data_IF_282080014371
#
_entry.id   IF_282080014371
#
_cell.length_a   1.000
_cell.length_b   1.000
_cell.length_c   1.000
_cell.angle_alpha   90.00
_cell.angle_beta   90.00
_cell.angle_gamma   90.00
#
_symmetry.space_group_name_H-M   'P 1'
#
loop_
_entity.id
_entity.type
_entity.pdbx_description
1 polymer ?
#
# COMPACT_ATOMS: atom_id res chain seq x y z
N UNK A 1 -39.60 -51.24 -86.04
CA UNK A 1 -40.48 -51.56 -84.29
C UNK A 1 -38.77 -51.24 -83.67
N UNK A 2 -38.70 -50.67 -82.34
CA UNK A 2 -39.73 -50.12 -81.39
C UNK A 2 -38.80 -49.21 -80.52
N UNK A 3 -39.43 -48.09 -80.92
CA UNK A 3 -39.08 -46.92 -79.51
C UNK A 3 -39.50 -47.16 -78.61
N UNK A 4 -38.93 -48.23 -77.83
CA UNK A 4 -39.65 -47.63 -76.25
C UNK A 4 -38.28 -48.87 -75.18
N UNK A 5 -37.21 -48.21 -75.22
CA UNK A 5 -35.92 -48.55 -74.15
C UNK A 5 -34.76 -47.64 -74.13
N UNK A 6 -35.36 -46.23 -74.50
CA UNK A 6 -34.60 -45.26 -74.21
C UNK A 6 -35.08 -44.33 -72.78
N UNK A 7 -36.74 -44.12 -72.52
CA UNK A 7 -37.08 -43.37 -71.67
C UNK A 7 -37.41 -43.95 -70.18
N UNK A 8 -36.66 -45.26 -70.17
CA UNK A 8 -37.10 -45.40 -68.80
C UNK A 8 -35.81 -45.12 -67.87
N UNK A 9 -35.00 -45.06 -68.35
CA UNK A 9 -33.35 -44.63 -67.43
C UNK A 9 -33.20 -43.48 -67.34
N UNK A 10 -33.63 -42.25 -68.23
CA UNK A 10 -33.72 -40.87 -67.79
C UNK A 10 -34.63 -40.39 -66.61
N UNK A 11 -35.96 -40.96 -66.49
CA UNK A 11 -36.83 -40.72 -65.78
C UNK A 11 -36.04 -41.33 -64.30
N UNK A 12 -35.76 -42.45 -64.13
CA UNK A 12 -35.37 -42.96 -62.95
C UNK A 12 -34.41 -42.32 -62.63
N UNK A 13 -33.71 -41.75 -63.24
CA UNK A 13 -32.47 -40.87 -62.76
C UNK A 13 -32.12 -39.72 -62.09
N UNK A 14 -33.65 -38.81 -62.65
CA UNK A 14 -34.25 -37.56 -62.61
C UNK A 14 -35.25 -37.24 -60.97
N UNK A 15 -35.88 -38.33 -61.01
CA UNK A 15 -36.68 -38.72 -59.58
C UNK A 15 -36.15 -39.04 -58.42
N UNK A 16 -34.66 -39.99 -58.86
CA UNK A 16 -33.56 -40.20 -57.62
C UNK A 16 -32.90 -39.02 -57.02
N UNK A 17 -32.44 -38.14 -58.24
CA UNK A 17 -31.88 -36.89 -58.01
C UNK A 17 -32.88 -36.06 -56.74
N UNK A 18 -34.36 -35.87 -57.34
CA UNK A 18 -34.76 -34.84 -56.85
C UNK A 18 -35.47 -35.53 -55.53
N UNK A 19 -35.59 -36.78 -55.28
CA UNK A 19 -35.85 -37.22 -53.54
C UNK A 19 -34.41 -37.19 -52.67
N UNK A 20 -33.52 -37.30 -53.60
CA UNK A 20 -32.44 -36.80 -52.29
C UNK A 20 -31.90 -35.55 -52.06
N UNK A 21 -32.80 -34.66 -53.15
CA UNK A 21 -32.12 -33.27 -52.48
C UNK A 21 -33.75 -32.82 -52.01
N UNK A 22 -34.63 -33.64 -51.80
CA UNK A 22 -35.88 -32.97 -50.67
C UNK A 22 -35.28 -33.82 -49.22
N UNK A 23 -34.93 -34.51 -49.03
CA UNK A 23 -33.84 -35.39 -48.31
C UNK A 23 -32.79 -34.39 -47.33
N UNK A 24 -32.44 -33.79 -48.55
CA UNK A 24 -31.29 -33.31 -47.55
C UNK A 24 -32.26 -31.80 -47.40
N UNK A 25 -32.76 -30.99 -48.04
CA UNK A 25 -33.53 -29.61 -48.01
C UNK A 25 -34.17 -29.87 -46.47
N UNK A 26 -35.12 -30.96 -46.20
CA UNK A 26 -36.12 -31.37 -44.80
C UNK A 26 -35.19 -30.82 -43.10
N UNK A 27 -33.83 -32.15 -43.71
CA UNK A 27 -32.54 -32.25 -42.61
C UNK A 27 -32.06 -30.77 -41.91
N UNK A 28 -32.06 -30.04 -42.99
CA UNK A 28 -30.93 -28.60 -43.13
C UNK A 28 -31.54 -27.70 -42.46
N UNK A 29 -33.01 -27.75 -43.14
CA UNK A 29 -33.89 -26.16 -42.51
C UNK A 29 -34.56 -26.50 -40.60
N UNK A 30 -34.57 -28.07 -40.85
CA UNK A 30 -34.69 -28.93 -39.29
C UNK A 30 -33.17 -28.26 -38.14
N UNK A 31 -32.12 -28.74 -38.87
CA UNK A 31 -31.26 -28.63 -38.34
C UNK A 31 -30.43 -26.84 -37.93
N UNK A 32 -30.65 -25.98 -38.78
CA UNK A 32 -30.93 -24.72 -38.54
C UNK A 32 -31.76 -24.12 -37.59
N UNK A 33 -33.36 -24.91 -37.70
CA UNK A 33 -34.14 -23.95 -36.55
C UNK A 33 -34.21 -24.40 -35.20
N UNK A 34 -33.24 -26.04 -35.17
CA UNK A 34 -33.38 -26.45 -33.73
C UNK A 34 -32.08 -25.54 -33.40
N UNK A 35 -31.12 -25.50 -33.92
CA UNK A 35 -29.85 -24.70 -33.48
C UNK A 35 -29.83 -23.20 -33.13
N UNK A 36 -31.26 -22.90 -33.84
CA UNK A 36 -31.62 -21.20 -33.76
C UNK A 36 -32.41 -21.47 -32.65
N UNK A 37 -33.27 -22.03 -32.29
CA UNK A 37 -33.46 -22.45 -30.79
C UNK A 37 -33.38 -22.97 -29.55
N UNK A 38 -32.23 -23.41 -29.82
CA UNK A 38 -30.88 -24.15 -28.86
C UNK A 38 -30.03 -22.50 -28.73
N UNK A 39 -29.88 -22.19 -29.58
CA UNK A 39 -29.20 -20.66 -29.17
C UNK A 39 -29.87 -19.59 -28.51
N UNK A 40 -31.01 -19.33 -29.13
CA UNK A 40 -32.04 -18.54 -28.22
C UNK A 40 -32.43 -18.99 -27.04
N UNK A 41 -32.95 -20.35 -26.61
CA UNK A 41 -32.98 -20.49 -25.45
C UNK A 41 -31.57 -20.65 -24.70
N UNK A 42 -30.65 -20.85 -25.06
CA UNK A 42 -29.11 -20.77 -24.49
C UNK A 42 -29.42 -19.16 -24.04
N UNK A 43 -29.34 -18.58 -24.96
CA UNK A 43 -29.49 -17.29 -24.46
C UNK A 43 -29.99 -16.24 -23.43
N UNK A 44 -31.75 -16.33 -23.83
CA UNK A 44 -32.93 -16.68 -22.54
C UNK A 44 -32.08 -17.69 -21.21
N UNK A 45 -31.45 -18.35 -21.05
CA UNK A 45 -30.97 -18.94 -19.61
C UNK A 45 -30.00 -18.17 -19.34
N UNK A 46 -28.77 -17.81 -19.92
CA UNK A 46 -27.80 -17.15 -20.10
C UNK A 46 -28.36 -15.42 -19.06
N UNK A 47 -29.29 -15.19 -20.31
CA UNK A 47 -29.84 -13.95 -19.57
C UNK A 47 -30.52 -14.18 -18.31
N UNK A 48 -31.40 -14.75 -17.72
CA UNK A 48 -32.17 -15.17 -16.81
C UNK A 48 -31.20 -15.35 -15.60
N UNK A 49 -30.17 -15.96 -15.85
CA UNK A 49 -28.87 -16.18 -14.80
C UNK A 49 -28.42 -14.84 -14.07
N UNK A 50 -27.88 -13.92 -15.65
CA UNK A 50 -27.89 -12.72 -14.89
C UNK A 50 -28.49 -11.84 -14.41
N UNK A 51 -29.72 -12.15 -14.94
CA UNK A 51 -30.83 -11.33 -14.00
C UNK A 51 -30.71 -11.60 -12.50
N UNK A 52 -30.88 -13.20 -12.67
CA UNK A 52 -31.46 -13.54 -10.91
C UNK A 52 -30.01 -13.41 -9.79
N UNK A 53 -28.83 -13.01 -10.69
CA UNK A 53 -27.77 -12.74 -9.86
C UNK A 53 -27.31 -11.00 -9.64
N UNK A 54 -28.14 -10.46 -10.37
CA UNK A 54 -28.06 -8.92 -10.37
C UNK A 54 -27.92 -8.20 -8.53
N UNK A 55 -29.14 -8.87 -8.23
CA UNK A 55 -29.29 -8.44 -6.61
C UNK A 55 -28.76 -8.54 -6.09
N UNK A 56 -27.82 -9.81 -5.74
CA UNK A 56 -27.11 -9.89 -4.30
C UNK A 56 -25.31 -9.54 -4.40
N UNK A 57 -25.21 -8.62 -5.56
CA UNK A 57 -23.96 -8.40 -5.41
C UNK A 57 -23.61 -6.73 -4.80
N UNK A 58 -24.89 -6.08 -4.57
CA UNK A 58 -24.88 -4.96 -4.00
C UNK A 58 -23.89 -4.81 -2.39
N UNK A 59 -22.94 -4.61 -2.03
CA UNK A 59 -22.81 -4.39 -0.42
C UNK A 59 -23.88 -3.71 0.30
N UNK A 60 -24.56 -4.42 1.24
CA UNK A 60 -24.88 -3.15 2.40
C UNK A 60 -24.25 -3.10 3.60
N UNK A 61 -24.61 -1.43 3.87
CA UNK A 61 -23.90 -0.90 5.15
C UNK A 61 -24.48 -1.59 6.22
N UNK A 62 -23.60 -2.23 7.37
CA UNK A 62 -24.06 -1.79 8.71
C UNK A 62 -23.97 -1.22 9.70
N UNK A 63 -24.74 -0.23 10.30
CA UNK A 63 -24.49 0.85 10.72
C UNK A 63 -23.96 0.70 12.91
N UNK A 64 -23.64 -0.53 12.58
CA UNK A 64 -23.10 -1.01 13.43
C UNK A 64 -21.72 -1.39 13.81
N UNK A 65 -20.62 -1.10 14.61
CA UNK A 65 -19.55 -2.08 14.85
C UNK A 65 -19.95 -3.06 15.88
N UNK A 66 -19.43 -4.14 15.42
CA UNK A 66 -19.63 -5.44 15.86
C UNK A 66 -21.29 -5.90 15.35
N UNK A 67 -22.11 -5.55 14.61
CA UNK A 67 -23.14 -6.60 14.12
C UNK A 67 -22.57 -8.05 13.49
N UNK A 68 -23.76 -8.69 13.73
CA UNK A 68 -23.21 -10.43 13.82
C UNK A 68 -23.62 -10.46 12.51
N UNK A 69 -23.64 -9.72 11.61
CA UNK A 69 -23.29 -10.00 9.90
C UNK A 69 -21.77 -9.59 9.77
N UNK A 70 -21.27 -9.16 10.47
CA UNK A 70 -20.01 -8.28 10.27
C UNK A 70 -18.56 -9.21 11.35
N UNK A 71 -19.37 -9.69 12.39
CA UNK A 71 -18.21 -10.64 13.51
C UNK A 71 -18.60 -12.31 13.06
N UNK A 72 -17.75 -12.57 12.27
CA UNK A 72 -17.70 -14.21 12.51
C UNK A 72 -16.51 -14.49 12.72
N UNK A 73 -16.14 -14.95 14.37
CA UNK A 73 -15.10 -15.86 14.57
C UNK A 73 -14.93 -17.36 13.82
N UNK A 74 -15.45 -17.74 12.91
CA UNK A 74 -15.53 -18.77 12.00
C UNK A 74 -14.86 -18.99 11.26
N UNK A 75 -13.85 -20.04 11.16
CA UNK A 75 -12.93 -19.61 9.56
C UNK A 75 -13.70 -20.67 8.79
N UNK A 76 -14.90 -20.69 8.55
CA UNK A 76 -15.85 -21.45 7.36
C UNK A 76 -16.07 -20.58 6.07
N UNK A 77 -15.42 -20.97 4.94
CA UNK A 77 -15.58 -20.68 3.33
C UNK A 77 -16.74 -19.98 3.35
N UNK A 78 -17.86 -20.22 3.51
CA UNK A 78 -19.65 -20.04 3.21
C UNK A 78 -20.05 -18.42 4.24
N UNK A 79 -18.96 -18.39 5.38
CA UNK A 79 -19.18 -17.44 6.31
C UNK A 79 -18.34 -15.94 5.62
N UNK A 80 -17.08 -16.05 5.15
CA UNK A 80 -16.68 -15.38 4.45
C UNK A 80 -17.10 -14.96 3.07
N UNK A 81 -18.04 -15.73 2.82
CA UNK A 81 -18.66 -15.36 1.18
C UNK A 81 -20.09 -14.27 1.99
N UNK A 82 -20.61 -14.72 3.02
CA UNK A 82 -21.95 -13.29 3.71
C UNK A 82 -21.22 -11.76 4.26
N UNK A 83 -19.41 -12.34 4.41
CA UNK A 83 -19.25 -10.91 5.10
C UNK A 83 -18.83 -10.40 4.30
N UNK A 84 -18.42 -10.52 2.49
CA UNK A 84 -18.74 -9.91 1.63
C UNK A 84 -19.82 -8.77 0.80
N UNK A 85 -20.90 -9.36 1.46
CA UNK A 85 -21.90 -8.67 1.37
C UNK A 85 -22.24 -7.22 2.14
N UNK A 86 -21.19 -7.60 2.95
CA UNK A 86 -21.91 -6.63 3.84
C UNK A 86 -20.73 -5.21 4.31
N UNK A 87 -20.90 -4.32 3.73
CA UNK A 87 -19.41 -2.86 4.33
C UNK A 87 -19.55 -2.93 5.73
N UNK A 88 -18.81 -3.34 6.84
CA UNK A 88 -18.65 -3.39 8.01
C UNK A 88 -18.21 -2.11 9.11
N UNK A 89 -18.79 -1.33 9.97
CA UNK A 89 -17.79 -0.52 10.70
C UNK A 89 -16.90 -1.25 11.48
N UNK A 90 -15.28 -1.28 11.09
CA UNK A 90 -14.23 -1.80 12.26
C UNK A 90 -13.84 -1.25 13.35
N UNK A 91 -13.72 -1.85 14.62
CA UNK A 91 -13.72 -0.59 15.99
C UNK A 91 -12.07 -0.45 15.78
N UNK A 92 -12.06 0.64 16.25
CA UNK A 92 -10.64 0.98 16.59
C UNK A 92 -9.62 0.23 17.16
N UNK A 93 -8.56 -0.29 16.60
CA UNK A 93 -7.80 -1.10 17.21
C UNK A 93 -6.11 -0.62 17.40
N UNK A 94 -5.57 -0.92 18.95
CA UNK A 94 -4.26 -0.10 18.75
C UNK A 94 -3.16 -0.82 17.94
N UNK A 95 -3.14 -0.57 16.98
CA UNK A 95 -2.11 -0.61 16.18
C UNK A 95 -0.94 -0.76 16.31
N UNK A 96 0.17 -1.69 16.54
CA UNK A 96 1.47 -2.04 16.30
C UNK A 96 1.97 -1.61 14.86
N UNK A 97 1.93 -0.61 14.48
CA UNK A 97 2.96 -0.78 13.25
C UNK A 97 3.70 -1.67 13.02
N UNK A 98 4.06 -2.61 11.84
CA UNK A 98 5.67 -3.32 12.06
C UNK A 98 6.85 -2.15 11.93
N UNK A 99 7.76 -2.20 12.84
CA UNK A 99 8.75 -1.75 13.01
C UNK A 99 9.99 -2.25 11.65
N UNK A 100 10.46 -1.59 11.78
CA UNK A 100 11.93 -2.20 10.58
C UNK A 100 12.64 -2.71 11.96
N UNK A 101 12.63 -4.32 11.62
CA UNK A 101 12.54 -4.79 12.44
C UNK A 101 14.54 -4.91 13.13
N UNK A 102 15.21 -4.49 12.26
CA UNK A 102 17.05 -4.04 12.06
C UNK A 102 17.21 -2.76 13.06
N UNK A 103 16.22 -1.56 13.29
CA UNK A 103 15.96 -0.74 14.69
C UNK A 103 15.72 -1.25 15.61
N UNK A 104 15.08 -2.24 15.66
CA UNK A 104 14.85 -2.88 16.91
C UNK A 104 15.82 -4.09 17.76
N UNK A 105 16.56 -4.75 16.91
CA UNK A 105 17.38 -5.56 17.25
C UNK A 105 18.95 -4.67 17.43
N UNK A 106 19.05 -3.42 16.82
CA UNK A 106 20.40 -2.88 17.25
C UNK A 106 20.67 -2.61 18.29
N UNK A 107 22.22 -3.29 19.41
CA UNK A 107 22.68 -3.47 20.08
C UNK A 107 22.44 -2.13 21.36
N UNK A 108 22.55 -2.29 22.21
CA UNK A 108 22.22 -1.17 23.45
C UNK A 108 23.42 -0.23 23.49
N UNK A 109 22.97 1.20 23.63
CA UNK A 109 23.98 2.00 23.53
C UNK A 109 24.75 1.92 24.69
N UNK A 110 26.00 2.30 24.47
CA UNK A 110 27.22 2.24 26.55
C UNK A 110 26.21 3.65 27.29
N UNK A 111 26.30 4.38 26.61
CA UNK A 111 25.47 6.24 27.54
C UNK A 111 24.48 6.43 26.16
N UNK A 112 23.51 6.58 26.93
CA UNK A 112 22.16 6.86 25.74
C UNK A 112 22.35 8.20 25.80
N UNK A 113 23.28 8.79 24.34
CA UNK A 113 22.68 10.33 23.87
C UNK A 113 21.74 10.60 24.11
N UNK A 114 21.37 12.25 24.55
CA UNK A 114 20.53 12.69 24.36
C UNK A 114 20.26 13.71 23.43
N UNK A 115 19.12 13.53 22.86
CA UNK A 115 18.54 14.28 21.74
C UNK A 115 16.87 15.17 21.30
N UNK A 116 17.27 16.37 21.00
CA UNK A 116 16.17 16.96 20.25
C UNK A 116 15.56 17.00 19.52
N UNK A 117 14.28 16.94 19.36
CA UNK A 117 13.47 17.08 17.88
C UNK A 117 12.51 18.39 17.93
N UNK A 118 12.74 19.34 16.82
CA UNK A 118 12.29 20.22 17.04
C UNK A 118 10.93 19.62 16.08
N UNK A 119 11.38 19.63 14.71
CA UNK A 119 10.25 19.61 13.92
C UNK A 119 10.73 18.69 12.71
N UNK A 120 9.87 17.70 11.70
CA UNK A 120 10.22 16.92 10.49
C UNK A 120 9.42 17.16 10.30
N UNK A 121 9.10 18.14 9.08
CA UNK A 121 8.13 18.69 7.87
C UNK A 121 8.20 18.21 6.50
N UNK A 122 6.85 17.73 6.07
CA UNK A 122 7.38 17.34 4.69
C UNK A 122 7.04 18.64 3.53
N UNK A 123 8.29 18.73 2.86
CA UNK A 123 9.77 19.69 2.00
C UNK A 123 8.86 18.98 0.61
N UNK A 124 7.98 17.70 0.33
CA UNK A 124 7.77 17.54 -1.52
C UNK A 124 7.25 18.25 -1.85
N UNK A 125 6.01 19.33 -0.90
CA UNK A 125 5.11 20.31 -1.59
C UNK A 125 4.24 19.46 -2.55
N UNK A 126 4.01 17.56 -2.60
CA UNK A 126 3.34 17.14 -3.01
C UNK A 126 1.93 17.31 -2.72
N UNK A 127 0.91 16.43 -3.24
CA UNK A 127 -1.19 16.72 -3.64
C UNK A 127 -0.90 15.42 -4.32
N UNK A 128 -2.26 15.14 -3.33
CA UNK A 128 -2.85 13.80 -4.00
C UNK A 128 -3.50 14.22 -5.33
N UNK A 129 -3.30 13.33 -6.30
CA UNK A 129 -3.56 13.00 -7.52
C UNK A 129 -4.85 13.30 -7.91
N UNK A 130 -5.66 13.57 -8.62
CA UNK A 130 -6.85 13.44 -8.60
C UNK A 130 -7.24 13.85 -10.53
N UNK A 131 -7.56 13.17 -11.35
CA UNK A 131 -7.73 13.33 -12.70
C UNK A 131 -8.69 14.38 -12.90
N UNK A 132 -8.44 15.53 -13.31
CA UNK A 132 -9.06 16.70 -13.29
C UNK A 132 -9.35 17.34 -12.63
N UNK A 133 -8.94 17.63 -11.12
CA UNK A 133 -9.14 18.34 -10.60
C UNK A 133 -7.76 19.03 -9.47
N UNK A 134 -7.73 20.21 -9.05
CA UNK A 134 -6.27 19.93 -7.86
C UNK A 134 -7.08 19.45 -6.17
N UNK A 135 -6.22 19.05 -5.75
CA UNK A 135 -6.81 18.40 -4.67
C UNK A 135 -5.62 19.30 -3.40
N UNK A 136 -6.31 19.27 -2.56
CA UNK A 136 -6.02 19.91 -1.36
C UNK A 136 -5.61 19.07 -0.14
N UNK A 137 -5.34 17.77 -0.56
CA UNK A 137 -4.86 16.71 0.03
C UNK A 137 -3.73 16.47 0.18
N UNK A 138 -2.28 16.41 0.95
CA UNK A 138 -1.10 16.29 0.78
C UNK A 138 -0.96 14.69 0.47
N UNK A 139 -0.04 14.43 -0.20
CA UNK A 139 0.47 13.15 -0.87
C UNK A 139 0.94 12.28 0.28
N UNK A 140 1.84 12.74 1.30
CA UNK A 140 2.28 12.19 2.34
C UNK A 140 2.14 13.05 3.71
N UNK A 141 1.93 11.96 4.93
CA UNK A 141 1.98 12.56 6.11
C UNK A 141 2.48 13.62 7.00
N UNK A 142 1.72 14.10 7.49
CA UNK A 142 2.19 15.58 8.62
C UNK A 142 2.70 15.29 9.72
N UNK A 143 2.63 14.26 9.73
CA UNK A 143 2.99 13.53 11.69
C UNK A 143 4.54 13.27 10.97
N UNK A 144 5.21 13.84 10.88
CA UNK A 144 6.62 13.40 10.02
C UNK A 144 7.55 13.24 12.12
N UNK A 145 6.76 14.14 12.58
CA UNK A 145 8.15 14.30 14.19
C UNK A 145 7.98 13.68 14.66
N UNK A 146 6.35 13.25 14.97
CA UNK A 146 6.44 12.05 15.65
C UNK A 146 6.57 10.24 15.52
N UNK A 147 6.71 10.35 13.95
CA UNK A 147 7.58 8.91 13.53
C UNK A 147 8.78 9.34 13.90
N UNK A 148 9.19 10.22 13.68
CA UNK A 148 11.12 10.24 14.28
C UNK A 148 10.93 10.03 16.11
N UNK A 149 10.24 10.86 16.71
CA UNK A 149 10.51 10.44 18.17
C UNK A 149 9.97 9.16 18.03
N UNK A 150 9.07 8.16 18.22
CA UNK A 150 8.89 6.94 17.83
C UNK A 150 10.02 6.25 17.40
N UNK A 151 10.48 6.20 16.07
CA UNK A 151 11.74 5.89 16.10
C UNK A 151 12.32 5.76 16.74
N UNK A 152 13.14 6.72 17.66
CA UNK A 152 14.20 7.09 18.16
C UNK A 152 13.84 6.83 19.54
N UNK A 153 12.80 6.55 20.23
CA UNK A 153 12.23 5.94 21.28
C UNK A 153 12.30 4.45 20.81
N UNK A 154 12.02 4.16 19.84
CA UNK A 154 12.20 2.67 19.85
C UNK A 154 13.65 1.66 19.39
N UNK A 155 14.34 2.31 18.93
CA UNK A 155 15.89 2.19 18.95
C UNK A 155 16.13 1.25 19.75
N UNK A 156 16.41 0.12 19.53
CA UNK A 156 17.22 -0.77 20.51
C UNK A 156 16.30 -1.43 21.80
N UNK A 157 15.13 -1.31 21.42
CA UNK A 157 14.04 -1.64 22.17
C UNK A 157 13.94 -0.81 23.31
N UNK A 158 14.15 0.76 23.02
CA UNK A 158 14.26 1.84 24.17
C UNK A 158 15.82 2.11 24.94
N UNK A 159 16.94 1.66 24.51
CA UNK A 159 18.11 1.74 24.94
C UNK A 159 19.13 2.44 24.52
N UNK A 160 18.66 3.31 23.36
CA UNK A 160 19.43 4.42 22.51
C UNK A 160 19.38 5.27 22.85
N UNK A 161 18.40 6.01 22.40
CA UNK A 161 18.17 7.72 22.61
C UNK A 161 17.38 8.01 23.87
N UNK A 162 17.96 9.47 24.26
CA UNK A 162 17.07 9.95 25.49
C UNK A 162 16.55 11.01 24.71
N UNK A 163 15.23 11.17 24.32
CA UNK A 163 14.47 11.93 23.59
C UNK A 163 13.85 12.94 24.29
N UNK A 164 14.48 14.34 24.11
CA UNK A 164 14.12 15.46 25.15
C UNK A 164 12.90 15.85 24.33
N UNK A 165 11.40 16.23 24.22
CA UNK A 165 10.33 17.32 23.89
C UNK A 165 10.45 18.91 23.74
N UNK A 166 10.63 19.35 22.74
CA UNK A 166 11.06 20.59 22.04
C UNK A 166 9.62 21.08 21.16
N UNK A 167 9.09 20.19 20.44
CA UNK A 167 7.69 20.60 19.58
C UNK A 167 6.85 21.04 20.92
N UNK A 168 6.52 20.43 21.70
CA UNK A 168 5.63 21.01 23.03
C UNK A 168 6.02 22.03 23.94
N UNK A 169 7.46 22.62 23.86
CA UNK A 169 8.41 22.99 24.69
C UNK A 169 7.37 24.40 26.19
N UNK A 170 6.61 24.93 24.94
CA UNK A 170 5.60 25.67 25.58
C UNK A 170 4.87 25.77 26.80
N UNK A 171 4.25 24.55 26.08
CA UNK A 171 2.87 23.55 26.90
C UNK A 171 3.63 23.44 28.17
N UNK A 172 5.09 22.54 28.26
CA UNK A 172 5.56 21.88 28.89
C UNK A 172 6.02 23.18 30.18
N UNK A 173 6.44 24.12 29.53
CA UNK A 173 7.07 25.10 30.31
C UNK A 173 5.74 26.19 31.42
N UNK A 174 4.83 25.95 30.74
CA UNK A 174 3.02 26.49 31.04
C UNK A 174 2.97 25.56 32.44
N UNK A 175 2.56 24.28 32.44
CA UNK A 175 2.40 23.37 33.04
C UNK A 175 3.51 23.27 34.26
N UNK A 176 4.86 23.62 34.08
CA UNK A 176 6.17 23.85 35.15
C UNK A 176 5.61 25.16 36.19
N UNK A 177 5.55 25.87 35.63
CA UNK A 177 5.40 27.78 35.61
C UNK A 177 3.81 27.92 36.63
N UNK A 178 2.45 26.74 36.57
CA UNK A 178 1.39 26.47 36.95
C UNK A 178 2.11 25.29 38.40
N UNK A 179 2.60 24.34 38.16
CA UNK A 179 3.35 23.44 39.41
C UNK A 179 3.99 24.66 40.00
N UNK A 180 4.81 25.92 39.85
CA UNK A 180 5.60 26.44 40.69
C UNK A 180 4.90 27.36 41.56
N UNK A 181 3.99 27.85 40.97
CA UNK A 181 2.64 28.76 41.27
C UNK A 181 1.96 28.22 42.81
N UNK A 182 1.59 27.02 42.13
CA UNK A 182 0.41 25.87 43.43
C UNK A 182 1.68 25.99 44.53
N UNK A 183 2.82 24.86 44.52
CA UNK A 183 3.59 24.94 44.99
C UNK A 183 4.34 25.73 46.01
N UNK A 184 4.29 27.66 45.89
CA UNK A 184 4.78 28.72 46.23
C UNK A 184 3.45 28.95 47.32
N UNK A 185 2.27 28.72 46.66
CA UNK A 185 0.92 29.08 47.29
C UNK A 185 0.52 28.19 48.66
N UNK A 186 0.62 27.09 48.87
CA UNK A 186 0.41 25.53 49.18
C UNK A 186 1.61 24.81 49.87
N UNK A 187 2.76 25.39 49.92
CA UNK A 187 3.74 24.00 50.25
C UNK A 187 4.08 25.02 51.49
N UNK A 188 4.70 24.25 52.67
CA UNK A 188 5.25 24.16 53.83
C UNK A 188 7.04 24.43 53.37
N UNK A 189 7.72 25.48 53.54
CA UNK A 189 9.13 25.75 53.87
C UNK A 189 9.88 24.41 53.35
N UNK A 190 9.71 23.44 53.00
CA UNK A 190 10.35 22.00 52.66
C UNK A 190 10.11 21.41 51.06
N UNK A 191 9.19 22.36 50.31
CA UNK A 191 8.72 21.88 49.53
C UNK A 191 10.01 22.07 48.39
N UNK A 192 10.88 20.98 47.80
CA UNK A 192 11.71 20.87 46.83
C UNK A 192 11.24 21.76 45.30
N UNK A 193 12.25 22.77 45.18
CA UNK A 193 11.89 22.79 43.57
C UNK A 193 11.34 22.04 42.34
N UNK A 194 11.47 22.15 41.25
CA UNK A 194 11.11 21.38 39.98
C UNK A 194 12.96 21.68 39.77
N UNK A 195 13.25 20.49 39.49
CA UNK A 195 14.60 20.15 38.88
C UNK A 195 14.27 20.70 37.04
N UNK A 196 15.93 21.00 36.99
CA UNK A 196 16.07 21.62 35.55
C UNK A 196 15.59 21.01 34.42
N UNK A 197 15.31 21.30 33.31
CA UNK A 197 14.93 20.60 32.03
C UNK A 197 16.33 19.71 31.30
N UNK A 198 16.04 18.86 31.13
CA UNK A 198 17.36 18.00 30.71
C UNK A 198 17.87 18.58 29.42
N UNK A 199 18.83 18.76 29.17
CA UNK A 199 19.94 19.44 28.31
C UNK A 199 19.94 18.12 27.30
N UNK A 200 19.82 18.40 26.01
CA UNK A 200 20.49 17.48 24.71
C UNK A 200 21.58 18.04 23.81
N UNK A 201 22.11 17.14 24.04
CA UNK A 201 23.89 17.47 23.08
C UNK A 201 23.83 18.32 22.26
N UNK A 202 23.29 17.45 21.24
CA UNK A 202 22.45 17.34 19.85
C UNK A 202 20.79 17.52 19.15
N UNK A 203 20.58 17.94 18.67
CA UNK A 203 19.29 18.58 17.41
C UNK A 203 19.14 17.85 16.61
N UNK A 204 18.13 16.44 16.56
CA UNK A 204 18.01 15.73 15.27
C UNK A 204 17.13 16.24 14.70
N UNK A 205 17.42 17.08 13.21
CA UNK A 205 16.30 17.38 12.52
C UNK A 205 15.94 16.71 10.73
N UNK A 206 15.18 17.58 10.34
CA UNK A 206 14.78 16.66 8.94
C UNK A 206 13.76 17.20 8.33
N UNK A 207 13.40 16.10 7.40
CA UNK A 207 11.85 16.08 6.58
C UNK A 207 12.34 15.23 5.37
N UNK A 208 10.60 14.84 5.11
CA UNK A 208 10.49 14.28 4.01
C UNK A 208 10.66 15.29 2.88
N UNK A 209 11.70 15.03 2.11
CA UNK A 209 12.13 15.78 0.66
C UNK A 209 11.99 15.30 -0.34
N UNK A 210 11.47 13.99 -0.88
CA UNK A 210 11.17 13.70 -2.10
C UNK A 210 9.64 13.06 -1.73
N UNK A 211 8.95 12.98 -2.58
CA UNK A 211 7.30 11.79 -2.70
C UNK A 211 7.62 11.64 -4.42
N UNK A 212 7.97 10.83 -5.04
CA UNK A 212 8.50 10.70 -6.32
C UNK A 212 7.38 9.72 -7.21
N UNK A 213 5.89 10.38 -7.64
CA UNK A 213 5.04 9.00 -8.05
C UNK A 213 5.33 8.41 -9.36
N UNK A 214 4.65 6.95 -9.99
CA UNK A 214 4.80 6.90 -10.98
C UNK A 214 6.35 6.77 -11.80
N UNK A 215 7.55 6.47 -10.65
CA UNK A 215 8.89 5.84 -10.96
C UNK A 215 9.14 4.92 -11.98
N UNK A 216 8.14 3.60 -11.79
CA UNK A 216 7.72 2.53 -12.50
C UNK A 216 6.28 2.86 -12.57
N UNK A 217 6.21 2.48 -14.21
CA UNK A 217 4.76 2.04 -14.25
C UNK A 217 5.04 1.41 -15.69
N UNK A 218 4.15 0.00 -15.07
CA UNK A 218 4.08 -1.03 -16.45
C UNK A 218 2.65 -1.78 -16.18
N UNK A 219 2.30 -2.42 -17.74
CA UNK A 219 1.23 -3.27 -17.65
C UNK A 219 1.42 -4.40 -18.72
N UNK A 220 0.01 -4.99 -18.59
CA UNK A 220 -0.18 -6.42 -19.50
C UNK A 220 -1.63 -6.35 -19.50
N UNK A 221 -1.99 -6.26 -20.85
CA UNK A 221 -3.27 -6.39 -21.29
C UNK A 221 -3.44 -7.27 -22.43
N UNK A 222 -4.63 -7.70 -22.48
CA UNK A 222 -5.01 -8.54 -23.58
C UNK A 222 -6.61 -8.61 -23.97
N UNK A 223 -6.88 -8.23 -25.18
CA UNK A 223 -8.12 -8.01 -25.65
C UNK A 223 -8.87 -8.79 -26.40
N UNK A 224 -9.64 -9.32 -26.36
CA UNK A 224 -10.39 -10.41 -27.65
C UNK A 224 -11.61 -10.38 -27.74
N UNK A 225 -12.68 -10.73 -28.62
CA UNK A 225 -14.08 -10.62 -28.64
C UNK A 225 -15.08 -9.55 -28.10
N UNK A 226 -14.34 -8.35 -27.05
CA UNK A 226 -15.38 -7.66 -26.62
C UNK A 226 -14.72 -8.09 -24.76
N UNK A 227 -14.01 -8.93 -24.78
CA UNK A 227 -13.48 -9.16 -23.00
C UNK A 227 -11.64 -8.66 -23.02
N UNK A 228 -11.51 -7.72 -21.97
CA UNK A 228 -10.48 -7.25 -21.82
C UNK A 228 -9.57 -7.47 -20.47
N UNK A 229 -8.66 -8.20 -20.02
CA UNK A 229 -8.18 -8.04 -19.12
C UNK A 229 -7.01 -7.26 -19.50
N UNK A 230 -6.77 -6.73 -17.97
CA UNK A 230 -5.75 -5.22 -17.74
C UNK A 230 -4.47 -5.67 -16.30
N UNK A 231 -3.71 -5.62 -16.28
CA UNK A 231 -3.31 -5.10 -15.10
C UNK A 231 -2.46 -4.22 -14.90
N UNK A 232 -2.23 -3.58 -14.49
CA UNK A 232 -1.01 -2.04 -13.89
C UNK A 232 -0.50 -2.18 -12.27
N UNK A 233 0.92 -1.84 -12.64
CA UNK A 233 1.45 -1.87 -11.22
C UNK A 233 1.95 -0.24 -11.68
N UNK A 234 2.65 0.30 -10.35
CA UNK A 234 2.58 1.58 -10.08
C UNK A 234 3.90 1.06 -8.80
N UNK A 235 5.07 2.01 -8.95
CA UNK A 235 6.05 2.37 -7.87
C UNK A 235 6.29 3.72 -7.57
N UNK A 236 6.04 4.37 -6.24
CA UNK A 236 6.61 5.46 -5.98
C UNK A 236 7.61 5.42 -5.14
N UNK A 237 8.08 6.47 -5.11
CA UNK A 237 9.21 6.14 -4.07
C UNK A 237 9.21 7.64 -2.78
N UNK A 238 9.73 7.35 -1.50
CA UNK A 238 9.04 8.26 -0.71
C UNK A 238 10.99 8.59 0.10
N UNK A 239 11.52 9.83 -0.25
CA UNK A 239 12.87 9.95 0.25
C UNK A 239 13.04 10.99 1.71
N UNK A 240 13.57 10.40 2.60
CA UNK A 240 13.69 11.18 4.17
C UNK A 240 15.33 11.37 3.72
N UNK A 241 15.58 12.67 4.51
CA UNK A 241 16.35 13.26 5.32
C UNK A 241 17.00 13.62 6.71
N UNK A 242 17.65 13.37 6.85
CA UNK A 242 17.80 13.15 8.80
C UNK A 242 19.26 13.84 9.04
N UNK A 243 19.18 14.51 10.09
CA UNK A 243 20.58 15.30 10.62
C UNK A 243 20.97 15.56 11.95
N UNK A 244 22.12 15.63 12.11
CA UNK A 244 22.67 15.57 13.89
C UNK A 244 23.19 16.80 13.41
N UNK A 245 22.56 18.13 14.49
CA UNK A 245 23.35 18.94 14.70
C UNK A 245 24.37 18.88 15.99
N UNK A 246 24.97 19.45 16.43
CA UNK A 246 25.61 19.97 17.47
C UNK A 246 25.30 21.01 17.72
N UNK A 247 24.69 20.97 19.38
CA UNK A 247 23.92 22.40 20.12
C UNK A 247 25.30 22.92 20.56
N UNK A 248 26.32 22.71 20.54
CA UNK A 248 27.79 23.60 21.28
C UNK A 248 27.89 24.41 20.14
N UNK A 249 28.63 23.77 18.78
CA UNK A 249 29.34 24.18 18.04
C UNK A 249 28.53 24.93 16.34
N UNK A 250 26.80 24.21 16.37
CA UNK A 250 26.60 24.24 15.31
C UNK A 250 26.25 23.63 14.17
N UNK A 251 27.56 22.48 14.38
CA UNK A 251 28.08 21.90 13.27
C UNK A 251 26.82 20.72 13.01
N UNK A 252 27.20 20.54 11.67
CA UNK A 252 25.77 19.27 11.00
C UNK A 252 26.90 18.18 11.10
N UNK A 253 26.69 17.37 12.45
CA UNK A 253 27.83 15.76 12.67
C UNK A 253 27.50 15.16 12.09
N UNK A 254 26.13 14.86 11.82
CA UNK A 254 25.61 13.50 10.58
C UNK A 254 24.18 13.98 10.09
N UNK A 255 24.92 13.44 8.69
CA UNK A 255 23.73 13.98 7.15
C UNK A 255 23.33 12.39 6.77
N UNK A 256 22.16 11.98 6.70
CA UNK A 256 21.22 10.58 6.17
C UNK A 256 20.32 10.84 5.20
N UNK A 257 20.65 10.26 4.00
CA UNK A 257 19.35 10.26 3.26
C UNK A 257 18.90 8.62 2.95
N UNK A 258 17.30 8.53 3.30
CA UNK A 258 16.95 7.11 3.28
C UNK A 258 15.54 7.08 2.03
N UNK A 259 15.73 6.16 1.30
CA UNK A 259 14.23 5.90 0.26
C UNK A 259 13.44 4.71 0.62
N UNK A 260 12.14 4.70 0.48
CA UNK A 260 11.72 3.54 0.59
C UNK A 260 10.42 3.72 -1.00
N UNK A 261 10.56 2.82 -1.55
CA UNK A 261 9.38 2.22 -2.39
C UNK A 261 8.25 2.06 -1.96
N UNK A 262 6.74 2.79 -2.65
CA UNK A 262 5.37 2.29 -2.41
C UNK A 262 5.02 1.84 -3.45
N UNK A 263 4.64 -0.01 -3.69
CA UNK A 263 4.01 -0.35 -4.19
C UNK A 263 2.40 0.26 -4.28
N UNK A 264 2.07 -0.10 -5.50
CA UNK A 264 0.28 -0.01 -5.85
C UNK A 264 0.48 -1.06 -7.16
N UNK A 265 -0.60 -1.56 -6.68
CA UNK A 265 -0.92 -2.97 -8.24
C UNK A 265 -2.55 -2.97 -8.14
N UNK A 266 -3.21 -3.04 -9.85
CA UNK A 266 -4.01 -2.50 -10.22
C UNK A 266 -4.29 -4.28 -11.11
N UNK A 267 -5.65 -4.90 -10.85
CA UNK A 267 -5.94 -5.40 -12.10
C UNK A 267 -7.51 -5.32 -12.24
N UNK A 268 -7.40 -5.46 -13.81
CA UNK A 268 -8.95 -5.18 -14.04
C UNK A 268 -9.24 -5.73 -15.37
N UNK A 269 -11.13 -6.33 -15.40
CA UNK A 269 -11.26 -6.99 -16.61
C UNK A 269 -12.76 -6.17 -16.86
N UNK A 270 -12.76 -6.13 -18.39
CA UNK A 270 -13.80 -5.09 -19.23
C UNK A 270 -14.32 -6.14 -19.82
N UNK A 271 -15.89 -5.74 -20.24
CA UNK A 271 -16.67 -6.13 -21.07
C UNK A 271 -17.07 -5.59 -21.93
N UNK A 272 -17.19 -5.06 -23.50
CA UNK A 272 -17.32 -4.67 -23.86
C UNK A 272 -18.41 -5.09 -25.24
N UNK A 273 -19.59 -4.73 -25.36
CA UNK A 273 -20.49 -5.08 -26.66
C UNK A 273 -21.11 -3.97 -27.67
N UNK A 274 -20.41 -4.15 -28.43
CA UNK A 274 -21.16 -3.30 -29.80
C UNK A 274 -22.35 -3.73 -30.20
N UNK A 275 -23.52 -2.99 -30.46
CA UNK A 275 -24.94 -2.84 -30.92
C UNK A 275 -24.59 -2.19 -32.40
N UNK A 276 -24.60 -2.84 -33.43
CA UNK A 276 -25.05 -2.02 -34.61
C UNK A 276 -26.42 -1.66 -34.83
N UNK A 277 -26.36 -0.38 -35.46
CA UNK A 277 -27.31 1.03 -34.99
C UNK A 277 -27.65 1.86 -34.17
N UNK A 278 -27.00 2.11 -33.74
CA UNK A 278 -27.03 3.69 -32.66
C UNK A 278 -26.68 3.71 -30.88
N UNK A 279 -25.20 3.36 -31.19
CA UNK A 279 -24.37 4.33 -29.96
C UNK A 279 -24.95 4.04 -28.68
N UNK A 280 -25.00 2.80 -27.82
CA UNK A 280 -24.98 2.54 -26.79
C UNK A 280 -23.59 1.48 -26.48
N UNK A 281 -22.83 1.91 -25.81
CA UNK A 281 -21.93 1.51 -25.28
C UNK A 281 -21.71 0.81 -23.90
N UNK A 282 -22.46 -0.73 -23.81
CA UNK A 282 -22.84 -1.44 -22.39
C UNK A 282 -21.29 -1.86 -21.99
N UNK A 283 -20.62 -0.98 -20.90
CA UNK A 283 -19.25 -1.45 -20.23
C UNK A 283 -19.70 -1.93 -18.95
N UNK A 284 -19.19 -3.28 -18.96
CA UNK A 284 -19.21 -3.71 -17.11
C UNK A 284 -17.65 -3.52 -16.88
N UNK A 285 -16.91 -2.90 -15.99
CA UNK A 285 -15.84 -2.81 -15.39
C UNK A 285 -15.61 -4.04 -14.13
N UNK A 286 -14.81 -4.70 -13.87
CA UNK A 286 -14.56 -5.14 -12.31
C UNK A 286 -12.95 -5.76 -12.15
N UNK A 287 -12.68 -4.53 -11.04
CA UNK A 287 -11.53 -4.50 -11.01
C UNK A 287 -10.98 -4.50 -9.38
N UNK A 288 -9.75 -4.79 -9.12
CA UNK A 288 -9.20 -4.78 -7.56
C UNK A 288 -7.72 -4.10 -7.64
N UNK A 289 -7.58 -3.45 -6.54
CA UNK A 289 -6.60 -2.76 -6.34
C UNK A 289 -5.93 -2.94 -4.94
N UNK A 290 -4.72 -2.72 -4.89
CA UNK A 290 -3.71 -3.01 -3.72
C UNK A 290 -2.84 -2.07 -3.57
N UNK A 291 -2.92 -1.30 -2.64
CA UNK A 291 -1.85 -0.27 -1.96
C UNK A 291 -1.15 -0.32 -1.04
N UNK A 292 -0.14 0.03 -1.29
CA UNK A 292 0.91 0.11 -0.08
C UNK A 292 0.43 1.24 0.94
N UNK A 293 0.62 1.37 2.18
CA UNK A 293 0.23 2.51 2.71
C UNK A 293 1.57 3.60 2.82
N UNK A 294 1.06 4.82 2.22
CA UNK A 294 2.42 5.94 2.21
C UNK A 294 2.93 6.13 3.51
N UNK A 295 2.19 6.15 4.40
CA UNK A 295 2.49 6.64 5.92
C UNK A 295 3.05 5.46 6.57
N UNK A 296 2.93 4.46 6.19
CA UNK A 296 3.71 3.10 6.87
C UNK A 296 5.50 3.35 6.26
N UNK A 297 5.32 3.71 4.49
CA UNK A 297 6.69 3.76 3.81
C UNK A 297 7.35 4.94 4.36
N UNK A 298 7.01 5.87 4.64
CA UNK A 298 7.36 7.02 5.45
C UNK A 298 7.74 6.70 6.55
N UNK A 299 7.35 6.08 7.44
CA UNK A 299 7.64 5.29 9.28
C UNK A 299 8.90 4.61 9.04
N UNK A 300 8.74 3.34 8.21
CA UNK A 300 9.84 2.30 7.64
C UNK A 300 11.20 3.60 7.08
N UNK A 301 10.83 4.27 5.89
CA UNK A 301 12.02 5.15 5.87
C UNK A 301 12.62 6.16 7.15
N UNK A 302 12.23 6.38 7.43
CA UNK A 302 12.54 7.46 9.22
C UNK A 302 13.20 6.34 9.85
N UNK A 303 12.57 5.31 10.01
CA UNK A 303 13.16 4.15 11.14
C UNK A 303 14.58 3.39 10.43
N UNK A 304 14.72 3.59 9.41
CA UNK A 304 15.82 2.90 8.21
C UNK A 304 17.01 4.08 7.97
N UNK A 305 16.49 5.28 8.63
CA UNK A 305 17.41 6.89 8.14
C UNK A 305 18.04 7.01 10.10
N UNK A 306 17.21 6.14 11.18
CA UNK A 306 17.53 6.52 12.67
C UNK A 306 18.82 5.38 12.77
N UNK A 307 18.53 4.19 12.08
CA UNK A 307 19.28 3.30 11.76
C UNK A 307 20.60 3.25 11.54
N UNK A 308 20.43 4.08 10.03
CA UNK A 308 21.66 4.71 9.67
C UNK A 308 22.73 5.74 10.61
N UNK A 309 21.87 6.54 10.83
CA UNK A 309 22.48 7.97 11.74
C UNK A 309 22.95 7.50 12.88
N UNK A 310 22.37 5.95 13.55
CA UNK A 310 23.29 5.59 14.32
C UNK A 310 24.66 4.82 13.75
N UNK A 311 24.90 4.08 12.55
CA UNK A 311 25.89 3.68 12.40
C UNK A 311 27.12 4.57 11.96
N UNK A 312 26.70 5.48 10.97
CA UNK A 312 27.27 6.68 10.64
C UNK A 312 27.64 7.53 11.86
N UNK A 313 27.00 7.86 13.39
CA UNK A 313 27.47 8.25 14.29
C UNK A 313 29.22 7.16 15.03
N UNK A 314 28.65 6.03 14.76
CA UNK A 314 29.62 5.25 15.32
C UNK A 314 30.98 4.99 14.37
N UNK A 315 30.80 5.38 13.21
CA UNK A 315 32.27 5.35 12.57
C UNK A 315 32.85 6.67 12.71
N UNK A 316 31.98 8.28 12.86
CA UNK A 316 32.57 9.08 12.88
C UNK A 316 32.91 9.31 14.47
N UNK A 317 32.93 8.60 15.44
CA UNK A 317 33.74 8.04 16.77
C UNK A 317 32.18 9.05 18.07
N UNK A 318 31.48 9.54 17.07
CA UNK A 318 30.35 9.97 17.97
C UNK A 318 29.71 9.05 19.29
N UNK A 319 29.61 8.45 19.38
CA UNK A 319 29.89 6.88 19.95
C UNK A 319 30.11 5.33 19.66
N UNK A 320 30.01 4.22 20.22
CA UNK A 320 30.07 3.24 20.33
C UNK A 320 29.07 2.28 20.25
N UNK A 321 28.71 1.41 18.71
CA UNK A 321 27.67 0.06 19.31
C UNK A 321 28.91 -0.64 19.27
N UNK A 322 28.18 -1.59 20.26
CA UNK A 322 28.68 -3.01 20.58
C UNK A 322 29.01 -4.06 19.17
N UNK A 323 29.55 -5.39 19.60
CA UNK A 323 30.01 -6.27 18.30
C UNK A 323 28.57 -6.30 17.49
N UNK A 324 28.66 -6.63 16.00
CA UNK A 324 27.45 -6.82 14.89
C UNK A 324 27.08 -5.92 14.57
N UNK A 325 27.65 -4.51 14.38
CA UNK A 325 26.82 -3.27 13.37
C UNK A 325 27.70 -3.68 12.01
N UNK A 326 26.81 -3.02 11.34
CA UNK A 326 27.03 -2.31 9.77
C UNK A 326 28.18 -1.31 9.61
N UNK A 327 28.56 -0.95 9.02
CA UNK A 327 29.57 0.37 8.64
C UNK A 327 28.88 0.50 7.22
N UNK A 328 28.63 2.53 7.27
CA UNK A 328 28.08 3.00 6.27
C UNK A 328 28.77 3.30 5.53
N UNK A 329 29.23 2.08 4.17
CA UNK A 329 30.20 2.50 3.01
C UNK A 329 29.27 3.34 2.25
N UNK A 330 29.68 5.03 2.56
CA UNK A 330 28.92 5.68 1.52
C UNK A 330 29.69 5.99 0.20
N UNK A 331 30.65 5.00 0.06
CA UNK A 331 31.23 4.83 -1.39
C UNK A 331 31.01 4.03 -2.17
N UNK A 332 30.51 2.75 -1.99
CA UNK A 332 30.29 1.57 -2.99
C UNK A 332 28.79 1.38 -2.97
N UNK A 333 27.49 2.25 -1.16
CA UNK A 333 26.26 2.01 -2.06
C UNK A 333 25.88 0.24 -1.77
N UNK A 334 26.67 -0.21 -0.78
CA UNK A 334 25.90 -1.65 -0.32
C UNK A 334 26.04 -1.66 1.32
N UNK A 335 25.33 -1.78 1.93
CA UNK A 335 25.32 -2.09 3.23
C UNK A 335 25.62 -3.15 3.75
N UNK A 336 26.44 -3.96 3.12
CA UNK A 336 26.58 -5.23 3.72
C UNK A 336 27.22 -5.56 4.77
N UNK A 337 26.69 -6.50 5.83
CA UNK A 337 27.44 -6.98 7.35
C UNK A 337 29.07 -7.71 7.09
N UNK A 338 29.95 -6.63 7.46
CA UNK A 338 31.37 -7.14 8.07
C UNK A 338 31.03 -8.84 8.60
N UNK A 339 31.69 -9.84 8.38
CA UNK A 339 32.21 -11.08 9.03
C UNK A 339 33.57 -10.34 10.47
N UNK A 340 32.75 -10.07 11.49
CA UNK A 340 33.97 -9.81 12.25
C UNK A 340 34.84 -11.17 12.68
N UNK A 341 35.94 -11.06 11.63
CA UNK A 341 37.09 -11.39 11.43
C UNK A 341 38.74 -11.02 11.54
N UNK A 342 38.48 -9.85 10.52
CA UNK A 342 39.88 -9.45 10.38
C UNK A 342 40.81 -8.11 11.27
N UNK A 343 41.12 -8.69 12.43
CA UNK A 343 41.45 -7.81 13.23
C UNK A 343 42.56 -6.90 12.51
N UNK A 344 42.88 -6.20 12.90
CA UNK A 344 43.96 -5.74 12.47
C UNK A 344 45.22 -5.85 12.29
N UNK A 345 45.48 -6.14 10.92
CA UNK A 345 46.56 -6.06 10.61
C UNK A 345 46.78 -5.52 9.32
N UNK A 346 47.15 -3.74 9.63
CA UNK A 346 48.41 -3.48 8.75
C UNK A 346 48.34 -1.90 9.48
N UNK A 347 49.60 -1.22 10.02
CA UNK A 347 50.96 -0.64 10.08
C UNK A 347 50.24 1.17 10.70
#
# INVERSE_FOLDING_TARGET
MEKSTLRCVSLMRTVQKLLLRFQSVQVISDLTVVMVLMVRNLHILIVSVIFMTGCAQMPQWSELPNDAHCISGKDYIWDKFKEKKYLCVENPEVVRMPSYVQLLEVPPAKTMPVVAVYDFQDKTGQRKARDGIADFSTAVSQGGTELLIDALKTAGKGTWFRVVERQGIDNLVRERQIVRSTRQEYADDKSQGLGPLLFAGMIIEGGIIGYDTNIQTGGRGARTLGIGFTRQYRQDVVTVSIRAVSVLTGEVLLNVQTKKTVLSYGSGGDVFRFHEQGTKLIEYEDGVGNNENVTYAVRTAIEAGVLELIYQGHDRGLWKVSDGHRHPHLSDGTNDAHHIGEKEENE
#
